data_IF_799488978469
#
_entry.id   IF_799488978469
#
_cell.length_a   1.000
_cell.length_b   1.000
_cell.length_c   1.000
_cell.angle_alpha   90.00
_cell.angle_beta   90.00
_cell.angle_gamma   90.00
#
_symmetry.space_group_name_H-M   'P 1'
#
loop_
_entity.id
_entity.type
_entity.pdbx_description
1 polymer ?
#
# COMPACT_ATOMS: atom_id res chain seq x y z
N UNK A 1 -12.47 -16.55 10.39
CA UNK A 1 -12.59 -15.02 9.67
C UNK A 1 -13.94 -14.17 10.29
N UNK A 2 -14.09 -13.80 12.04
CA UNK A 2 -14.82 -13.34 12.10
C UNK A 2 -14.68 -11.65 12.09
N UNK A 3 -15.84 -11.22 12.00
CA UNK A 3 -15.61 -9.69 11.76
C UNK A 3 -14.10 -8.94 10.67
N UNK A 4 -14.22 -9.48 9.11
CA UNK A 4 -13.37 -8.64 8.72
C UNK A 4 -13.90 -8.41 7.52
N UNK A 5 -15.42 -8.39 7.87
CA UNK A 5 -16.00 -7.39 6.35
C UNK A 5 -15.12 -5.75 5.84
N UNK A 6 -14.77 -4.96 6.66
CA UNK A 6 -14.30 -4.17 6.60
C UNK A 6 -13.14 -4.10 5.75
N UNK A 7 -12.45 -5.39 6.09
CA UNK A 7 -11.25 -5.32 5.08
C UNK A 7 -11.60 -5.92 3.42
N UNK A 8 -12.43 -6.92 3.68
CA UNK A 8 -13.19 -7.79 2.26
C UNK A 8 -13.84 -6.33 1.72
N UNK A 9 -14.60 -5.55 1.97
CA UNK A 9 -15.16 -4.49 1.12
C UNK A 9 -14.35 -3.44 0.60
N UNK A 10 -12.93 -3.49 1.15
CA UNK A 10 -12.26 -2.18 0.69
C UNK A 10 -11.25 -2.84 -0.18
N UNK A 11 -10.78 -4.47 0.14
CA UNK A 11 -9.48 -4.99 -1.31
C UNK A 11 -10.57 -5.06 -2.46
N UNK A 12 -11.86 -5.40 -2.66
CA UNK A 12 -12.75 -5.40 -3.94
C UNK A 12 -12.98 -4.27 -4.17
N UNK A 13 -12.91 -3.51 -3.30
CA UNK A 13 -13.07 -1.57 -4.56
C UNK A 13 -11.97 -1.43 -4.87
N UNK A 14 -10.27 -1.65 -4.04
CA UNK A 14 -9.32 -1.90 -4.56
C UNK A 14 -8.92 -2.39 -5.46
N UNK A 15 -9.62 -4.27 -5.87
CA UNK A 15 -9.41 -4.84 -6.84
C UNK A 15 -9.98 -4.04 -8.36
N UNK A 16 -10.88 -3.64 -7.88
CA UNK A 16 -11.78 -2.98 -9.05
C UNK A 16 -11.05 -1.46 -9.65
N UNK A 17 -10.69 -0.82 -9.03
CA UNK A 17 -9.16 0.09 -9.53
C UNK A 17 -8.43 -0.30 -10.10
N UNK A 18 -8.68 -0.02 -11.37
CA UNK A 18 -8.04 -1.22 -12.64
C UNK A 18 -6.24 -0.59 -12.14
N UNK A 19 -6.01 0.93 -12.29
CA UNK A 19 -4.42 0.75 -12.25
C UNK A 19 -3.60 0.44 -11.35
N UNK A 20 -4.45 0.32 -9.83
CA UNK A 20 -3.98 -0.71 -8.79
C UNK A 20 -3.50 -1.65 -8.72
N UNK A 21 -5.07 -2.16 -9.29
CA UNK A 21 -4.75 -3.71 -9.90
C UNK A 21 -3.77 -4.28 -10.82
N UNK A 22 -3.68 -3.23 -11.91
CA UNK A 22 -2.67 -3.82 -12.74
C UNK A 22 -0.94 -3.88 -12.13
N UNK A 23 -0.84 -2.91 -11.22
CA UNK A 23 0.60 -2.58 -10.20
C UNK A 23 0.63 -3.31 -9.30
N UNK A 24 -0.37 -4.12 -8.48
CA UNK A 24 -0.41 -4.94 -7.87
C UNK A 24 -0.21 -6.49 -8.70
N UNK A 25 -0.48 -6.78 -9.59
CA UNK A 25 -0.15 -8.03 -10.36
C UNK A 25 1.45 -7.85 -10.86
N UNK A 26 1.60 -6.96 -11.54
CA UNK A 26 2.70 -6.19 -11.97
C UNK A 26 3.64 -6.82 -10.67
N UNK A 27 3.18 -6.86 -9.88
CA UNK A 27 4.83 -6.32 -8.70
C UNK A 27 5.01 -7.86 -8.21
N UNK A 28 6.52 -7.96 -8.94
CA UNK A 28 7.74 -9.18 -9.33
C UNK A 28 8.27 -9.03 -7.66
N UNK A 29 7.36 -10.13 -6.78
CA UNK A 29 7.87 -10.80 -5.62
C UNK A 29 9.45 -11.38 -6.24
N UNK A 30 10.76 -10.85 -5.20
CA UNK A 30 11.98 -11.67 -5.46
C UNK A 30 11.94 -12.47 -4.52
N UNK A 31 12.56 -13.48 -5.11
CA UNK A 31 12.79 -14.69 -4.81
C UNK A 31 13.84 -14.98 -3.31
N UNK A 32 14.32 -13.51 -2.66
CA UNK A 32 14.76 -13.59 -1.63
C UNK A 32 14.39 -12.44 -0.68
N UNK A 33 13.14 -12.24 -0.90
CA UNK A 33 12.65 -10.97 -0.35
C UNK A 33 11.84 -11.67 1.16
N UNK A 34 11.56 -10.86 2.16
CA UNK A 34 10.72 -11.50 3.08
C UNK A 34 9.34 -11.42 2.78
N UNK A 35 8.50 -12.28 3.38
CA UNK A 35 6.99 -11.78 3.22
C UNK A 35 6.56 -10.49 3.68
N UNK A 36 5.79 -9.70 3.13
CA UNK A 36 5.42 -8.55 3.35
C UNK A 36 3.59 -8.42 2.91
N UNK A 37 2.81 -7.39 3.61
CA UNK A 37 1.57 -6.91 3.57
C UNK A 37 1.20 -7.25 2.12
N UNK A 38 2.23 -6.63 1.67
CA UNK A 38 1.94 -6.33 -0.26
C UNK A 38 2.69 -7.67 -1.08
N UNK A 39 3.22 -8.31 -1.03
CA UNK A 39 3.52 -9.87 -0.79
C UNK A 39 1.99 -10.58 -0.85
N UNK A 40 1.54 -10.04 0.28
CA UNK A 40 -0.05 -11.48 0.14
C UNK A 40 -0.87 -10.49 -0.15
N UNK A 41 -0.98 -9.07 -0.96
CA UNK A 41 -2.17 -8.69 -1.07
C UNK A 41 -1.52 -9.00 -2.93
N UNK A 42 -0.27 -9.15 -3.55
CA UNK A 42 -0.21 -9.76 -4.87
C UNK A 42 -0.85 -11.27 -4.92
N UNK A 43 -0.33 -11.94 -4.02
CA UNK A 43 -0.74 -13.52 -4.10
C UNK A 43 -2.15 -13.74 -4.45
N UNK A 44 -3.01 -12.87 -3.32
CA UNK A 44 -4.17 -12.65 -3.30
C UNK A 44 -4.93 -12.08 -4.46
N UNK A 45 -4.17 -11.03 -5.00
CA UNK A 45 -5.07 -10.35 -6.47
C UNK A 45 -4.89 -11.51 -7.87
N UNK A 46 -3.80 -12.13 -7.75
CA UNK A 46 -3.29 -13.41 -8.74
C UNK A 46 -4.54 -14.10 -8.33
N UNK A 47 -4.89 -14.26 -7.39
CA UNK A 47 -5.24 -15.84 -6.85
C UNK A 47 -6.41 -15.55 -7.62
N UNK A 48 -7.28 -14.35 -7.57
CA UNK A 48 -8.43 -13.67 -7.90
C UNK A 48 -8.14 -14.07 -9.42
N UNK A 49 -7.58 -13.40 -10.09
CA UNK A 49 -7.39 -12.93 -11.54
C UNK A 49 -6.91 -14.30 -12.43
N UNK A 50 -6.50 -15.74 -11.55
CA UNK A 50 -6.20 -16.79 -12.62
C UNK A 50 -7.23 -17.79 -11.63
N UNK A 51 -8.52 -17.44 -11.65
CA UNK A 51 -9.62 -18.65 -11.21
C UNK A 51 -10.28 -18.94 -13.26
N UNK A 52 -10.03 -20.39 -12.59
CA UNK A 52 -10.59 -20.92 -13.64
C UNK A 52 -12.05 -20.56 -14.35
N UNK A 53 -12.82 -20.44 -12.61
CA UNK A 53 -14.69 -20.45 -13.19
C UNK A 53 -14.32 -18.64 -13.21
N UNK A 54 -15.22 -18.13 -13.84
CA UNK A 54 -15.94 -16.59 -13.67
C UNK A 54 -16.03 -16.06 -12.46
N UNK A 55 -16.66 -17.01 -11.55
CA UNK A 55 -17.65 -16.77 -10.11
C UNK A 55 -16.78 -17.80 -9.25
N UNK A 56 -16.69 -17.37 -8.29
CA UNK A 56 -16.12 -18.27 -7.04
C UNK A 56 -15.53 -17.18 -5.67
N UNK A 57 -15.43 -18.19 -4.58
CA UNK A 57 -15.14 -17.62 -3.37
C UNK A 57 -13.83 -17.64 -3.04
N UNK A 58 -12.84 -16.70 -2.70
CA UNK A 58 -10.98 -16.88 -2.24
C UNK A 58 -11.10 -16.48 -0.70
N UNK A 59 -10.60 -17.26 0.02
CA UNK A 59 -10.59 -16.89 1.50
C UNK A 59 -8.98 -15.99 2.07
N UNK A 60 -9.08 -14.97 1.89
CA UNK A 60 -8.15 -14.30 2.20
C UNK A 60 -6.82 -14.81 3.17
N UNK A 61 -6.97 -15.79 3.93
CA UNK A 61 -6.27 -16.41 4.62
C UNK A 61 -5.06 -15.76 5.65
N UNK A 62 -4.20 -15.54 4.00
CA UNK A 62 -2.77 -15.14 4.30
C UNK A 62 -2.63 -14.00 4.63
N UNK A 63 -3.43 -13.03 3.69
CA UNK A 63 -3.18 -11.64 4.08
C UNK A 63 -4.13 -11.43 5.29
N UNK A 64 -4.92 -11.54 5.79
CA UNK A 64 -5.64 -11.04 7.09
C UNK A 64 -5.08 -12.06 8.05
N UNK A 65 -3.96 -13.27 8.41
CA UNK A 65 -2.84 -13.39 8.85
C UNK A 65 -1.75 -12.43 8.94
N UNK A 66 -1.27 -11.78 8.06
CA UNK A 66 -0.63 -10.93 7.83
C UNK A 66 -0.59 -9.54 8.53
N UNK A 67 -1.70 -9.31 7.78
CA UNK A 67 -2.62 -8.09 8.45
C UNK A 67 -2.42 -7.55 10.17
N UNK A 68 -3.19 -8.74 10.95
CA UNK A 68 -3.06 -9.26 11.83
C UNK A 68 -1.58 -9.05 12.65
N UNK A 69 -0.80 -9.46 12.34
CA UNK A 69 0.66 -9.89 12.62
C UNK A 69 1.50 -8.36 12.51
N UNK A 70 1.36 -7.63 11.36
CA UNK A 70 1.87 -6.34 11.58
C UNK A 70 1.45 -5.00 11.93
N UNK A 71 -0.04 -5.30 12.30
CA UNK A 71 -0.58 -3.98 12.92
C UNK A 71 -1.56 -4.74 14.35
N UNK A 72 -1.54 -4.04 15.51
CA UNK A 72 -2.30 -4.94 16.60
C UNK A 72 -3.30 -4.23 16.61
N UNK A 73 -4.00 -2.61 16.52
CA UNK A 73 -4.82 -2.51 15.84
C UNK A 73 -6.31 -3.37 15.13
N UNK A 74 -5.22 -4.42 14.16
CA UNK A 74 -6.36 -5.44 14.09
C UNK A 74 -5.88 -6.71 14.41
N UNK A 75 -5.09 -6.87 15.14
CA UNK A 75 -5.47 -8.44 15.68
C UNK A 75 -6.18 -8.60 16.95
N UNK A 76 -7.63 -8.48 16.71
CA UNK A 76 -8.49 -8.72 16.99
C UNK A 76 -9.95 -9.38 16.30
N UNK A 77 -11.13 -9.85 16.75
CA UNK A 77 -11.94 -10.15 16.15
C UNK A 77 -12.76 -9.34 16.14
N UNK A 78 -12.89 -7.68 16.24
CA UNK A 78 -13.93 -6.78 16.65
C UNK A 78 -13.97 -6.07 15.33
N UNK A 79 -15.16 -5.87 14.69
CA UNK A 79 -15.50 -5.33 13.59
C UNK A 79 -14.74 -3.61 13.59
N UNK A 80 -14.17 -3.38 12.33
CA UNK A 80 -12.99 -2.10 12.37
C UNK A 80 -13.33 -0.93 11.32
N UNK A 81 -12.95 0.03 11.31
CA UNK A 81 -13.11 1.20 10.70
C UNK A 81 -12.53 0.86 8.88
N UNK A 82 -13.31 0.77 8.07
CA UNK A 82 -12.89 0.21 6.77
C UNK A 82 -11.64 1.39 6.28
N UNK A 83 -12.24 2.23 6.71
CA UNK A 83 -11.36 3.97 5.99
C UNK A 83 -10.23 4.27 6.63
N UNK A 84 -10.00 3.55 8.02
CA UNK A 84 -8.85 3.03 8.66
C UNK A 84 -8.08 2.33 8.40
N UNK A 85 -8.24 0.91 7.71
CA UNK A 85 -8.25 -0.21 7.64
C UNK A 85 -7.43 0.60 5.73
N UNK A 86 -8.16 0.90 5.05
CA UNK A 86 -7.73 1.55 3.73
C UNK A 86 -6.85 2.61 3.87
N UNK A 87 -6.71 3.35 4.71
CA UNK A 87 -5.48 3.72 5.13
C UNK A 87 -4.39 3.35 5.73
N UNK A 88 -4.33 2.89 6.38
CA UNK A 88 -3.20 1.92 6.92
C UNK A 88 -2.39 1.33 5.74
N UNK A 89 -3.23 0.08 5.02
CA UNK A 89 -3.06 -0.28 3.73
C UNK A 89 -2.08 0.68 2.51
N UNK A 90 -2.66 1.57 2.33
CA UNK A 90 -1.95 2.54 1.12
C UNK A 90 -0.35 2.97 1.99
N UNK A 91 -0.64 3.40 3.47
CA UNK A 91 0.83 3.88 3.47
C UNK A 91 1.61 3.14 4.09
N UNK A 92 0.84 1.85 3.96
CA UNK A 92 1.65 0.32 4.67
C UNK A 92 2.89 -0.21 2.88
N UNK A 93 1.97 0.05 2.01
CA UNK A 93 2.44 -0.85 0.49
C UNK A 93 3.52 0.64 -0.15
N UNK A 94 2.84 1.78 0.09
CA UNK A 94 3.84 3.03 -0.19
C UNK A 94 4.84 2.94 1.13
N UNK A 95 5.25 2.79 1.79
CA UNK A 95 6.66 2.72 2.79
C UNK A 95 7.61 1.49 2.28
N UNK A 96 6.67 0.05 1.72
CA UNK A 96 7.27 -0.99 1.23
C UNK A 96 7.95 -0.45 0.17
N UNK A 97 7.57 0.53 -0.92
CA UNK A 97 7.75 0.67 -2.20
C UNK A 97 9.19 1.61 -2.06
N UNK A 98 8.61 2.16 -1.12
CA UNK A 98 10.08 3.17 -1.31
C UNK A 98 11.04 2.31 -0.10
N UNK A 99 11.33 1.94 0.69
CA UNK A 99 12.46 1.03 1.31
C UNK A 99 13.13 0.25 0.07
N UNK A 100 12.00 -0.49 -0.51
CA UNK A 100 12.77 -1.03 -2.26
C UNK A 100 13.58 -0.03 -2.94
N UNK A 101 13.12 0.89 -3.14
CA UNK A 101 13.94 1.96 -3.94
C UNK A 101 15.36 2.14 -3.42
N UNK A 102 14.95 2.61 -2.18
CA UNK A 102 16.14 3.13 -1.04
C UNK A 102 17.18 1.55 -1.21
N UNK A 103 16.87 0.46 -1.14
CA UNK A 103 17.87 -0.61 -1.07
C UNK A 103 18.45 -0.93 -2.32
N UNK A 104 17.63 -0.26 -3.56
CA UNK A 104 18.05 -0.62 -4.91
C UNK A 104 19.30 0.47 -5.11
N UNK A 105 19.16 1.81 -4.72
CA UNK A 105 20.01 2.86 -4.95
C UNK A 105 21.23 2.36 -4.18
N UNK A 106 21.37 1.85 -2.87
CA UNK A 106 22.66 1.35 -2.18
C UNK A 106 23.22 -0.01 -2.38
N UNK A 107 22.63 -0.75 -3.18
CA UNK A 107 23.04 -1.85 -3.93
C UNK A 107 23.53 -1.66 -5.08
N UNK A 108 23.74 -0.80 -6.06
CA UNK A 108 23.72 -0.12 -7.48
C UNK A 108 24.87 0.92 -7.25
N UNK A 109 24.87 1.52 -6.08
CA UNK A 109 26.08 2.77 -5.76
C UNK A 109 27.41 1.82 -5.60
N UNK A 110 27.79 0.42 -5.25
CA UNK A 110 28.92 -0.39 -5.35
C UNK A 110 29.49 -0.94 -6.48
N UNK A 111 28.73 -0.49 -7.55
CA UNK A 111 29.21 -0.65 -8.90
C UNK A 111 29.84 0.28 -10.18
N UNK A 112 29.41 1.25 -9.68
CA UNK A 112 29.82 2.42 -10.05
C UNK A 112 30.11 3.75 -9.39
N UNK A 113 31.46 4.10 -8.94
CA UNK A 113 32.55 5.10 -8.42
C UNK A 113 31.78 6.39 -8.87
N UNK A 114 31.11 6.57 -9.23
CA UNK A 114 30.54 8.73 -9.25
C UNK A 114 29.78 9.49 -8.43
N UNK A 115 29.65 10.21 -8.42
CA UNK A 115 29.65 11.63 -7.69
C UNK A 115 28.26 12.01 -8.36
N UNK A 116 27.24 11.84 -7.52
CA UNK A 116 26.22 12.65 -7.69
C UNK A 116 25.40 13.53 -6.85
N UNK A 117 25.57 15.27 -6.79
CA UNK A 117 24.44 15.97 -6.71
C UNK A 117 23.26 15.80 -5.14
N UNK A 118 23.60 16.70 -4.16
CA UNK A 118 22.59 16.52 -3.24
C UNK A 118 21.18 17.43 -3.75
N UNK A 119 20.29 16.67 -4.81
CA UNK A 119 19.25 17.07 -5.10
C UNK A 119 18.27 16.48 -3.92
N UNK A 120 17.70 17.98 -3.45
CA UNK A 120 17.61 17.65 -2.03
C UNK A 120 15.73 17.00 -1.95
N UNK A 121 15.29 16.61 -0.39
CA UNK A 121 14.64 15.54 0.18
C UNK A 121 13.30 15.74 -0.20
N UNK A 122 13.15 15.55 -1.75
CA UNK A 122 11.91 15.13 -2.04
C UNK A 122 11.78 13.62 -2.11
N UNK A 123 10.73 13.09 -0.68
CA UNK A 123 10.43 11.52 -0.91
C UNK A 123 10.00 11.19 -2.67
N UNK A 124 10.54 10.21 -2.61
CA UNK A 124 10.64 9.68 -4.10
C UNK A 124 9.03 8.85 -4.09
N UNK A 125 8.42 9.14 -4.82
CA UNK A 125 7.07 9.30 -5.28
C UNK A 125 6.66 7.39 -5.70
N UNK A 126 5.59 6.89 -5.50
CA UNK A 126 5.36 5.35 -5.03
C UNK A 126 4.51 5.73 -6.50
N UNK A 127 4.60 4.47 -6.74
CA UNK A 127 3.00 4.21 -7.78
C UNK A 127 1.84 4.17 -6.84
N UNK A 128 2.24 3.78 -5.46
CA UNK A 128 0.60 4.35 -4.82
C UNK A 128 0.41 5.79 -4.80
N UNK A 129 1.37 6.88 -5.04
CA UNK A 129 1.68 8.00 -4.65
C UNK A 129 0.63 8.61 -6.06
N UNK A 130 1.17 7.57 -7.17
CA UNK A 130 0.68 8.30 -8.14
C UNK A 130 -0.88 8.27 -8.60
N UNK A 131 -1.29 7.12 -7.71
CA UNK A 131 -2.71 6.69 -7.95
C UNK A 131 -3.46 7.37 -7.50
N UNK A 132 -3.37 7.43 -6.13
CA UNK A 132 -4.09 7.81 -4.39
C UNK A 132 -3.57 9.58 -4.73
N UNK A 133 -2.50 9.60 -4.38
CA UNK A 133 -2.17 11.22 -3.94
C UNK A 133 -3.25 12.58 -4.15
N UNK A 134 -3.52 13.19 -3.93
CA UNK A 134 -3.41 14.60 -3.74
C UNK A 134 -2.86 15.21 -3.05
N UNK A 135 -3.46 16.87 -3.60
CA UNK A 135 -2.93 18.11 -2.63
C UNK A 135 -4.49 18.98 -2.35
N UNK A 136 -4.39 19.22 -0.57
CA UNK A 136 -5.15 19.92 -0.48
C UNK A 136 -4.86 21.41 0.21
N UNK A 137 -5.24 22.43 -0.24
CA UNK A 137 -4.95 23.64 0.41
C UNK A 137 -5.71 24.28 1.12
N UNK A 138 -4.90 23.92 2.92
CA UNK A 138 -6.20 24.63 4.06
C UNK A 138 -5.85 26.09 3.82
N UNK A 139 -6.79 27.05 4.24
CA UNK A 139 -6.39 28.32 4.90
C UNK A 139 -7.49 28.52 5.62
N UNK A 140 -6.86 29.02 6.60
CA UNK A 140 -7.31 29.50 8.17
C UNK A 140 -7.66 30.35 8.30
N UNK A 141 -8.67 31.87 8.09
CA UNK A 141 -8.92 32.90 8.02
C UNK A 141 -9.33 33.51 9.49
N UNK A 142 -8.59 34.07 10.20
CA UNK A 142 -8.96 34.61 11.65
C UNK A 142 -10.08 35.65 11.47
N UNK A 143 -11.10 35.36 12.42
CA UNK A 143 -12.20 36.47 12.17
C UNK A 143 -12.36 37.38 13.10
N UNK A 144 -11.15 37.42 13.44
CA UNK A 144 -10.95 38.82 14.29
C UNK A 144 -10.04 40.19 13.70
N UNK A 145 -8.68 39.43 13.26
CA UNK A 145 -7.91 40.28 12.83
C UNK A 145 -7.35 39.91 11.03
N UNK A 146 -8.57 39.21 10.50
CA UNK A 146 -8.57 38.97 9.16
C UNK A 146 -7.70 38.39 8.32
N UNK A 147 -6.39 38.10 9.07
CA UNK A 147 -5.06 37.20 8.22
C UNK A 147 -5.61 35.50 7.79
N UNK A 148 -5.23 35.74 6.65
CA UNK A 148 -5.08 34.18 6.20
C UNK A 148 -3.81 33.45 6.18
N UNK A 149 -3.89 32.05 6.96
CA UNK A 149 -2.81 31.40 6.82
C UNK A 149 -2.83 30.13 6.32
#
# INVERSE_FOLDING_TARGET
FGNTCYCNSVLQALYFCRPFREKVLAYKVQPRKKESLLTCLSDLFNSIATQKKKVGVIPPKKFISRLRKENELFDNYMQQDAHEFLNYLLNTIADLLQEEKKQEKQNGKLQNGSIESEEGDKPDLTWVHEIFQGTLTNETRCLNCEAVR
#
